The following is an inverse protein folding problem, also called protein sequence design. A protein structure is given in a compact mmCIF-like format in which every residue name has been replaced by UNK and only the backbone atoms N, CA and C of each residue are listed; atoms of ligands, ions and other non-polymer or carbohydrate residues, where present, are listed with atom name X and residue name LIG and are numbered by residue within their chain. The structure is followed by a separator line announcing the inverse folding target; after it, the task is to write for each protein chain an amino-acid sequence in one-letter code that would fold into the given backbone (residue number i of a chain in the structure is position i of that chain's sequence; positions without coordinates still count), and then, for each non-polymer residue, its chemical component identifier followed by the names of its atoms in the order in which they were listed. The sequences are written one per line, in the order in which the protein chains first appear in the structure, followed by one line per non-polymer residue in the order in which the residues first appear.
data_IF_825132902719
#
_entry.id   IF_825132902719
#
_cell.length_a   1.000
_cell.length_b   1.000
_cell.length_c   1.000
_cell.angle_alpha   90.00
_cell.angle_beta   90.00
_cell.angle_gamma   90.00
#
_symmetry.space_group_name_H-M   'P 1'
#
loop_
_entity.id
_entity.type
_entity.pdbx_description
1 polymer ?
#
# COMPACT_ATOMS: atom_id res chain seq x y z
N UNK A 1 12.46 -7.25 15.18
CA UNK A 1 10.59 -6.80 15.12
C UNK A 1 10.42 -7.96 13.87
N UNK A 2 9.22 -8.35 14.41
CA UNK A 2 8.02 -9.55 13.58
C UNK A 2 6.86 -8.44 12.64
N UNK A 3 7.01 -8.47 11.15
CA UNK A 3 6.01 -8.15 10.32
C UNK A 3 5.08 -9.27 9.69
N UNK A 4 4.18 -8.95 9.61
CA UNK A 4 3.25 -10.35 9.32
C UNK A 4 2.31 -9.18 8.22
N UNK A 5 2.63 -8.88 7.18
CA UNK A 5 1.52 -8.56 6.09
C UNK A 5 0.42 -8.97 6.08
N UNK A 6 -0.03 -9.90 6.11
CA UNK A 6 -0.92 -10.60 5.60
C UNK A 6 -1.99 -10.67 7.02
N UNK A 7 -1.40 -10.46 8.73
CA UNK A 7 -2.25 -10.07 9.50
C UNK A 7 -2.17 -9.07 9.55
N UNK A 8 -2.02 -8.40 9.00
CA UNK A 8 -2.06 -6.83 9.19
C UNK A 8 -2.96 -6.07 8.42
N UNK A 9 -3.06 -6.74 6.72
CA UNK A 9 -4.04 -6.31 6.04
C UNK A 9 -5.32 -6.87 6.59
N UNK A 10 -5.49 -8.24 6.91
CA UNK A 10 -6.54 -8.69 7.51
C UNK A 10 -7.24 -8.15 8.70
N UNK A 11 -6.69 -7.81 10.18
CA UNK A 11 -7.31 -7.08 10.86
C UNK A 11 -7.59 -5.24 10.07
N UNK A 12 -6.83 -4.63 9.08
CA UNK A 12 -7.44 -3.42 8.64
C UNK A 12 -8.76 -4.13 8.24
N UNK A 13 -8.83 -4.90 7.52
CA UNK A 13 -9.90 -5.01 6.45
C UNK A 13 -11.07 -5.56 8.04
N UNK A 14 -11.31 -6.16 8.49
CA UNK A 14 -12.02 -6.28 9.66
C UNK A 14 -12.21 -5.32 10.62
N UNK A 15 -11.56 -3.77 10.51
CA UNK A 15 -11.86 -2.96 10.90
C UNK A 15 -12.80 -1.68 10.10
N UNK A 16 -12.09 -2.44 9.03
CA UNK A 16 -13.09 -1.16 7.94
C UNK A 16 -14.57 -1.72 7.77
N UNK A 17 -14.91 -2.66 7.42
CA UNK A 17 -16.65 -3.36 8.04
C UNK A 17 -16.83 -2.91 8.81
N UNK A 18 -16.68 -2.86 10.00
CA UNK A 18 -16.61 -1.89 11.09
C UNK A 18 -17.13 -0.57 11.19
N UNK A 19 -16.13 0.09 11.00
CA UNK A 19 -16.33 1.49 10.30
C UNK A 19 -17.36 1.73 9.24
N UNK A 20 -17.67 0.85 8.38
CA UNK A 20 -19.07 0.68 7.58
C UNK A 20 -20.08 0.76 8.35
N UNK A 21 -20.05 -0.32 9.13
CA UNK A 21 -21.90 -0.03 10.02
C UNK A 21 -21.52 0.70 10.86
N UNK A 22 -20.64 1.46 10.97
CA UNK A 22 -20.40 2.65 12.34
C UNK A 22 -20.98 3.62 11.62
N UNK A 23 -20.04 4.20 10.60
CA UNK A 23 -20.25 5.63 10.34
C UNK A 23 -20.57 5.73 8.86
N UNK A 24 -21.41 5.07 8.42
CA UNK A 24 -21.60 4.32 6.89
C UNK A 24 -21.66 5.70 5.82
N UNK A 25 -21.85 6.83 6.02
CA UNK A 25 -22.33 8.07 5.48
C UNK A 25 -20.58 8.48 5.14
N UNK A 26 -19.60 8.44 5.55
CA UNK A 26 -18.77 8.95 6.38
C UNK A 26 -17.47 8.26 5.40
N UNK A 27 -17.75 6.62 5.75
CA UNK A 27 -16.88 5.50 5.01
C UNK A 27 -17.49 5.49 3.56
N UNK A 28 -18.80 5.86 2.85
CA UNK A 28 -18.70 5.40 1.01
C UNK A 28 -18.25 6.62 1.22
N UNK A 29 -18.36 8.08 1.47
CA UNK A 29 -17.66 9.49 0.83
C UNK A 29 -15.83 9.09 0.92
N UNK A 30 -15.66 8.49 1.71
CA UNK A 30 -14.07 8.07 2.02
C UNK A 30 -14.01 6.74 0.50
N UNK A 31 -14.61 6.07 0.13
CA UNK A 31 -14.70 5.13 -0.53
C UNK A 31 -14.67 5.31 -2.15
N UNK A 32 -15.80 6.58 -1.97
CA UNK A 32 -16.16 7.00 -3.43
C UNK A 32 -14.68 7.94 -4.05
N UNK A 33 -14.18 8.68 -2.97
CA UNK A 33 -12.84 9.59 -2.87
C UNK A 33 -11.85 8.86 -3.53
N UNK A 34 -11.53 7.77 -2.77
CA UNK A 34 -10.39 6.75 -3.00
C UNK A 34 -10.57 6.07 -4.40
N UNK A 35 -11.76 5.51 -4.79
CA UNK A 35 -12.17 5.09 -6.14
C UNK A 35 -11.93 5.61 -7.39
N UNK A 36 -12.36 7.43 -7.01
CA UNK A 36 -11.99 8.33 -8.25
C UNK A 36 -10.77 8.44 -8.40
N UNK A 37 -9.80 8.48 -7.43
CA UNK A 37 -8.34 9.02 -7.60
C UNK A 37 -8.10 7.84 -8.16
N UNK A 38 -7.75 6.47 -7.71
CA UNK A 38 -7.05 5.76 -8.28
C UNK A 38 -7.97 4.97 -9.31
N UNK A 39 -9.02 5.33 -9.95
CA UNK A 39 -9.70 4.93 -11.19
C UNK A 39 -8.32 5.51 -12.41
N UNK A 40 -8.34 4.87 -13.52
CA UNK A 40 -7.50 4.70 -14.34
C UNK A 40 -7.68 6.30 -15.39
N UNK A 41 -6.66 7.19 -15.61
CA UNK A 41 -6.71 8.79 -16.05
C UNK A 41 -5.92 8.59 -17.14
N UNK A 42 -5.28 9.56 -17.50
CA UNK A 42 -4.05 9.83 -17.88
C UNK A 42 -2.78 9.05 -17.56
N UNK A 43 -2.78 8.10 -16.25
CA UNK A 43 -1.93 7.72 -15.74
C UNK A 43 -2.83 6.55 -15.51
N UNK A 44 -2.61 5.07 -15.75
CA UNK A 44 -3.33 3.88 -15.47
C UNK A 44 -3.22 3.60 -13.78
N UNK A 45 -4.54 2.75 -13.32
CA UNK A 45 -4.54 2.34 -11.90
C UNK A 45 -3.22 1.69 -11.59
N UNK A 46 -3.22 1.12 -12.54
CA UNK A 46 -2.02 0.35 -12.41
C UNK A 46 -1.10 1.02 -12.19
N UNK A 47 -0.10 1.93 -12.58
CA UNK A 47 0.46 3.04 -11.78
C UNK A 47 0.26 3.80 -10.93
N UNK A 48 -0.65 3.95 -10.67
CA UNK A 48 -1.29 4.51 -9.31
C UNK A 48 -0.91 3.90 -7.85
N UNK A 49 -1.29 2.64 -7.72
CA UNK A 49 -0.88 1.46 -7.26
C UNK A 49 0.49 1.90 -6.43
N UNK A 50 1.76 1.85 -7.67
CA UNK A 50 2.80 1.71 -7.22
C UNK A 50 3.41 2.88 -7.02
N UNK A 51 2.38 4.04 -7.10
CA UNK A 51 2.68 5.57 -6.56
C UNK A 51 2.63 5.39 -4.97
N UNK A 52 0.95 4.89 -4.86
CA UNK A 52 0.43 4.57 -3.61
C UNK A 52 1.62 3.77 -2.50
N UNK A 53 2.28 2.93 -3.11
CA UNK A 53 3.42 2.36 -2.51
C UNK A 53 4.62 2.78 -1.70
N UNK A 54 4.62 3.86 -3.19
CA UNK A 54 6.16 4.80 -2.72
C UNK A 54 5.89 5.69 -2.06
N UNK A 55 4.81 5.93 -1.76
CA UNK A 55 4.03 7.44 -0.85
C UNK A 55 4.10 6.93 0.41
N UNK A 56 3.57 5.47 0.25
CA UNK A 56 3.86 4.78 1.98
C UNK A 56 4.81 4.38 2.52
N UNK A 57 5.87 4.00 2.00
CA UNK A 57 7.07 4.00 2.34
C UNK A 57 7.50 5.48 2.62
N UNK A 58 7.66 6.31 1.91
CA UNK A 58 7.88 7.87 2.17
C UNK A 58 6.82 8.31 3.48
N UNK A 59 5.95 8.00 3.76
CA UNK A 59 5.07 8.56 4.88
C UNK A 59 5.21 7.70 6.13
N UNK A 60 6.31 6.77 5.96
CA UNK A 60 6.59 5.34 7.18
C UNK A 60 5.11 4.40 7.81
N UNK A 61 4.60 4.23 6.68
CA UNK A 61 3.03 3.74 6.82
C UNK A 61 3.23 2.20 6.89
N UNK A 62 3.24 1.65 8.22
CA UNK A 62 3.56 0.04 7.92
C UNK A 62 2.04 -0.89 7.64
N UNK A 63 1.20 -0.16 7.91
CA UNK A 63 -0.25 -1.13 7.66
C UNK A 63 -0.66 -0.69 6.33
N UNK A 64 -0.21 0.99 5.62
CA UNK A 64 -0.22 1.18 4.49
C UNK A 64 0.36 0.20 3.59
N UNK A 65 1.12 -0.42 3.43
CA UNK A 65 2.10 -1.56 3.01
C UNK A 65 1.73 -2.28 2.18
N UNK A 66 1.02 -3.31 3.44
CA UNK A 66 0.56 -4.60 2.97
C UNK A 66 -0.28 -4.22 1.99
N UNK A 67 -1.42 -2.86 1.89
CA UNK A 67 -2.00 -2.93 0.80
C UNK A 67 -1.73 -2.48 -0.47
N UNK A 68 -0.51 -1.55 -0.24
CA UNK A 68 -0.46 -1.28 -1.42
C UNK A 68 0.50 -2.24 -2.72
N UNK A 69 1.19 -3.02 -1.43
CA UNK A 69 1.73 -4.55 -2.20
C UNK A 69 0.75 -5.04 -2.75
N UNK A 70 -0.16 -5.58 -1.98
CA UNK A 70 -0.90 -6.69 -2.48
C UNK A 70 -1.48 -6.17 -3.70
N UNK A 71 -1.87 -5.00 -3.79
CA UNK A 71 -2.43 -4.34 -5.42
C UNK A 71 -1.21 -4.42 -6.46
N UNK A 72 -0.14 -4.13 -5.91
CA UNK A 72 0.45 -4.13 -6.93
C UNK A 72 1.11 -5.11 -7.53
N UNK A 73 0.76 -6.24 -6.88
CA UNK A 73 0.96 -7.88 -7.06
C UNK A 73 0.33 -8.35 -8.23
N UNK A 74 -0.87 -7.96 -7.83
CA UNK A 74 -2.73 -7.96 -8.52
C UNK A 74 -2.21 -7.48 -9.59
N UNK A 75 -1.70 -5.89 -10.07
CA UNK A 75 -1.81 -5.26 -11.30
C UNK A 75 -0.87 -5.79 -12.06
N UNK A 76 0.35 -7.00 -11.31
CA UNK A 76 1.10 -7.16 -12.41
C UNK A 76 2.60 -6.53 -12.33
N UNK A 77 3.20 -6.10 -11.50
CA UNK A 77 4.32 -5.15 -10.86
C UNK A 77 5.24 -6.48 -10.21
N UNK A 78 6.63 -6.55 -10.27
CA UNK A 78 7.67 -7.74 -10.21
C UNK A 78 7.99 -7.07 -9.17
N UNK A 79 8.71 -7.71 -8.55
CA UNK A 79 9.67 -7.68 -7.40
C UNK A 79 10.56 -6.63 -6.84
N UNK A 80 11.17 -6.31 -8.43
CA UNK A 80 12.44 -5.38 -8.67
C UNK A 80 11.42 -4.42 -9.32
N UNK A 81 10.60 -4.03 -9.58
CA UNK A 81 9.98 -3.13 -10.20
C UNK A 81 9.75 -2.25 -9.03
N UNK A 82 8.78 -2.73 -7.85
CA UNK A 82 8.61 -2.47 -6.82
C UNK A 82 9.74 -2.08 -5.80
N UNK A 83 10.80 -2.75 -6.18
CA UNK A 83 11.84 -2.10 -4.83
C UNK A 83 12.72 -0.93 -5.22
N UNK A 84 12.61 -1.28 -7.18
CA UNK A 84 13.11 -0.27 -7.54
C UNK A 84 12.20 1.54 -7.43
N UNK A 85 10.93 1.13 -7.50
CA UNK A 85 10.10 2.10 -7.56
C UNK A 85 10.29 3.50 -5.66
N UNK A 86 10.71 1.88 -4.99
CA UNK A 86 10.68 2.36 -3.55
C UNK A 86 11.57 3.01 -2.62
N UNK A 87 13.25 2.49 -3.72
CA UNK A 87 13.85 3.39 -3.37
C UNK A 87 14.06 5.12 -3.78
N UNK A 88 13.30 5.08 -4.58
CA UNK A 88 13.47 6.78 -4.75
C UNK A 88 12.38 7.15 -3.71
N UNK A 89 11.65 6.62 -2.74
CA UNK A 89 11.18 7.22 -1.71
C UNK A 89 12.71 7.90 -0.39
N UNK A 90 13.95 7.05 -0.86
CA UNK A 90 14.67 7.10 0.34
C UNK A 90 15.30 8.86 -0.21
N UNK A 91 15.39 9.04 -1.41
CA UNK A 91 15.76 10.62 -1.84
C UNK A 91 15.69 11.65 -0.89
N UNK A 92 13.85 11.40 -0.29
CA UNK A 92 13.16 12.28 0.21
C UNK A 92 13.05 11.93 1.49
N UNK A 93 12.35 11.02 2.15
CA UNK A 93 12.63 10.16 3.19
C UNK A 93 14.23 9.64 4.07
N UNK A 94 15.06 9.58 3.48
CA UNK A 94 16.57 9.53 3.95
C UNK A 94 16.44 8.07 4.68
N UNK A 95 17.55 7.54 5.74
CA UNK A 95 17.92 6.07 5.83
C UNK A 95 16.47 5.65 6.44
N UNK A 96 15.70 6.35 7.09
CA UNK A 96 14.36 5.92 8.15
C UNK A 96 13.55 5.41 6.92
N UNK A 97 13.49 6.12 5.93
CA UNK A 97 12.45 5.28 4.85
C UNK A 97 13.36 4.18 4.15
N UNK A 98 14.79 4.00 4.09
CA UNK A 98 15.12 3.04 3.70
C UNK A 98 14.57 1.68 4.39
N UNK A 99 14.43 1.90 5.94
CA UNK A 99 13.99 0.80 7.21
C UNK A 99 12.55 0.29 6.22
N UNK A 100 11.81 1.09 5.83
CA UNK A 100 10.31 0.42 5.40
C UNK A 100 10.18 -0.31 4.31
N UNK A 101 11.15 0.07 3.46
CA UNK A 101 11.49 -0.53 1.96
C UNK A 101 11.81 -1.97 2.62
N UNK A 102 12.33 -2.85 3.72
CA UNK A 102 12.53 -3.30 3.88
C UNK A 102 11.44 -4.06 4.36
N UNK A 103 10.27 -3.49 4.96
CA UNK A 103 8.95 -3.80 5.04
C UNK A 103 7.97 -4.78 3.70
N UNK A 104 8.85 -3.85 2.93
CA UNK A 104 7.72 -3.81 1.36
C UNK A 104 8.41 -5.55 1.00
N UNK A 105 10.03 -5.32 1.29
CA UNK A 105 10.29 -6.82 0.72
C UNK A 105 9.56 -8.08 1.86
N UNK A 106 9.78 -7.57 2.72
CA UNK A 106 8.90 -8.70 3.69
C UNK A 106 7.30 -9.10 3.03
N UNK A 107 6.81 -8.00 2.58
CA UNK A 107 5.56 -8.11 2.32
C UNK A 107 5.33 -8.63 0.87
N UNK A 108 5.91 -8.50 -0.01
CA UNK A 108 6.21 -9.14 -1.22
C UNK A 108 6.62 -10.32 -1.03
N UNK A 109 7.40 -11.40 -0.12
CA UNK A 109 7.95 -12.53 0.18
C UNK A 109 6.31 -13.16 0.68
N UNK A 110 5.85 -12.47 1.79
CA UNK A 110 4.49 -13.27 2.46
C UNK A 110 3.74 -13.11 1.47
N UNK A 111 3.41 -12.50 0.26
CA UNK A 111 2.27 -12.36 -0.39
C UNK A 111 2.31 -13.10 -1.35
N UNK A 112 3.82 -13.51 -2.54
CA UNK A 112 3.87 -14.56 -3.42
C UNK A 112 4.36 -15.59 -3.13
N UNK A 113 3.42 -16.41 -1.92
CA UNK A 113 3.90 -17.59 -1.87
C UNK A 113 3.53 -18.29 -2.76
#
# INVERSE_FOLDING_TARGET
MEYDAQKILSQFNEAMVDIRKTVPKEYEAFMKEKETILASGKIPEKTKWLLLLVASVTQKCPVCIPRAVQHCIDSGWTKEEMLEACMVAVLVGGSSAMTYVTLVDKAIGQFKK
#
